data_IF_120780720761
#
_entry.id   IF_120780720761
#
_cell.length_a   1.000
_cell.length_b   1.000
_cell.length_c   1.000
_cell.angle_alpha   90.00
_cell.angle_beta   90.00
_cell.angle_gamma   90.00
#
_symmetry.space_group_name_H-M   'P 1'
#
loop_
_entity.id
_entity.type
_entity.pdbx_description
1 polymer ?
#
# COMPACT_ATOMS: atom_id res chain seq x y z
N UNK A 1 20.03 41.73 -10.19
CA UNK A 1 18.81 41.27 -9.02
C UNK A 1 19.90 40.61 -8.80
N UNK A 2 20.19 39.79 -7.08
CA UNK A 2 20.49 38.49 -7.09
C UNK A 2 19.54 38.16 -6.83
N UNK A 3 18.84 36.57 -7.61
CA UNK A 3 18.65 35.35 -7.63
C UNK A 3 18.72 34.77 -6.47
N UNK A 4 18.19 34.52 -5.29
CA UNK A 4 18.44 34.08 -4.26
C UNK A 4 17.80 32.67 -4.67
N UNK A 5 18.43 31.66 -3.55
CA UNK A 5 18.13 30.07 -4.52
C UNK A 5 17.32 30.13 -3.32
N UNK A 6 15.60 29.84 -3.99
CA UNK A 6 14.49 29.25 -2.97
C UNK A 6 14.92 27.79 -2.15
N UNK A 7 14.53 28.87 -0.68
CA UNK A 7 14.55 28.01 0.69
C UNK A 7 14.25 26.50 0.00
N UNK A 8 14.72 25.81 0.95
CA UNK A 8 14.51 24.29 1.06
C UNK A 8 13.51 24.07 1.26
N UNK A 9 12.51 23.10 0.53
CA UNK A 9 11.57 22.73 1.07
C UNK A 9 11.15 22.43 2.52
N UNK A 10 10.43 22.83 3.10
CA UNK A 10 10.15 22.24 4.40
C UNK A 10 9.84 20.41 4.28
N UNK A 11 11.16 20.15 5.14
CA UNK A 11 10.77 18.41 5.09
C UNK A 11 9.70 18.22 5.63
N UNK A 12 9.52 17.72 4.27
CA UNK A 12 7.94 16.83 4.57
C UNK A 12 8.08 15.22 5.56
N UNK A 13 6.74 15.55 5.88
CA UNK A 13 6.59 14.41 7.21
C UNK A 13 6.82 12.93 6.47
N UNK A 14 6.24 13.02 4.88
CA UNK A 14 6.88 11.77 4.40
C UNK A 14 7.62 11.37 3.15
N UNK A 15 8.33 10.47 3.26
CA UNK A 15 9.25 10.36 2.58
C UNK A 15 8.70 9.40 1.40
N UNK A 16 9.01 9.42 0.28
CA UNK A 16 8.65 8.38 -1.12
C UNK A 16 10.22 6.78 -0.82
N UNK A 17 9.58 6.49 -1.07
CA UNK A 17 10.28 4.71 -1.47
C UNK A 17 10.41 4.08 -2.58
N UNK A 18 11.75 3.55 -3.41
CA UNK A 18 11.68 2.83 -4.47
C UNK A 18 10.84 1.44 -4.07
N UNK A 19 11.11 0.49 -5.14
CA UNK A 19 10.70 -0.96 -5.13
C UNK A 19 12.00 -2.00 -3.58
N UNK A 20 13.22 -1.16 -3.76
CA UNK A 20 14.29 -1.70 -2.32
C UNK A 20 13.91 -0.81 -1.45
N UNK A 21 13.36 -0.10 -0.92
CA UNK A 21 13.32 0.79 0.19
C UNK A 21 13.99 2.07 0.41
N UNK A 22 14.50 2.39 -0.71
CA UNK A 22 15.75 3.38 -0.83
C UNK A 22 14.71 4.96 -1.34
N UNK A 23 15.75 5.60 -0.34
CA UNK A 23 15.00 6.85 -0.20
C UNK A 23 15.02 7.89 -1.92
N UNK A 24 13.88 8.35 -2.26
CA UNK A 24 13.60 9.38 -3.61
C UNK A 24 13.40 10.31 -3.18
N UNK A 25 13.35 11.52 -4.03
CA UNK A 25 13.48 12.65 -4.13
C UNK A 25 11.76 13.02 -3.89
N UNK A 26 11.06 14.19 -3.26
CA UNK A 26 10.14 15.01 -3.15
C UNK A 26 9.47 15.03 -4.43
N UNK A 27 10.52 15.21 -5.31
CA UNK A 27 9.44 15.38 -6.71
C UNK A 27 9.55 13.95 -7.85
N UNK A 28 10.07 12.96 -7.46
CA UNK A 28 10.07 11.73 -7.78
C UNK A 28 8.85 11.94 -8.30
N UNK A 29 8.32 10.98 -9.54
CA UNK A 29 6.95 11.14 -10.34
C UNK A 29 6.48 9.53 -9.63
N UNK A 30 7.34 8.49 -9.56
CA UNK A 30 7.21 6.82 -9.55
C UNK A 30 7.68 6.84 -7.93
N UNK A 31 6.82 6.06 -7.44
CA UNK A 31 7.26 5.27 -5.59
C UNK A 31 6.32 4.31 -5.63
N UNK A 32 7.31 3.22 -5.06
CA UNK A 32 6.58 1.77 -3.68
C UNK A 32 6.07 2.32 -2.82
N UNK A 33 6.57 2.81 -2.14
CA UNK A 33 6.28 2.83 -1.08
C UNK A 33 6.51 4.51 -0.17
N UNK A 34 5.92 4.51 1.05
CA UNK A 34 5.61 6.00 1.30
C UNK A 34 6.36 5.90 2.86
N UNK A 35 7.41 6.65 3.90
CA UNK A 35 7.92 6.54 4.98
C UNK A 35 6.85 7.39 5.63
N UNK A 36 6.37 7.29 6.77
CA UNK A 36 6.02 8.59 7.57
C UNK A 36 7.32 8.34 8.94
N UNK A 37 8.03 9.65 8.71
CA UNK A 37 9.26 9.96 9.67
C UNK A 37 8.78 10.13 10.83
N UNK A 38 7.53 10.52 11.23
CA UNK A 38 6.65 10.82 12.76
C UNK A 38 7.01 9.74 13.70
N UNK A 39 6.06 8.91 12.80
CA UNK A 39 5.62 7.23 13.07
C UNK A 39 6.72 6.24 12.98
N UNK A 40 7.81 6.17 11.90
CA UNK A 40 8.33 5.15 12.06
C UNK A 40 8.04 4.23 10.29
N UNK A 41 6.46 3.88 10.93
CA UNK A 41 6.05 3.25 9.94
C UNK A 41 6.25 3.67 8.16
N UNK A 42 6.39 2.22 7.51
CA UNK A 42 5.81 2.26 5.79
C UNK A 42 5.11 1.94 5.37
N UNK A 43 4.49 2.80 4.49
CA UNK A 43 3.03 2.32 4.18
C UNK A 43 3.32 1.83 2.28
N UNK A 44 2.54 0.97 1.88
CA UNK A 44 2.42 0.68 0.51
C UNK A 44 1.97 2.18 -0.10
N UNK A 45 2.58 2.02 -1.46
CA UNK A 45 1.59 3.08 -2.47
C UNK A 45 0.84 1.88 -3.39
N UNK A 46 -0.37 1.87 -3.49
CA UNK A 46 -0.74 1.00 -4.42
C UNK A 46 -0.65 1.66 -6.19
N UNK A 47 -0.96 0.05 -6.58
CA UNK A 47 -0.76 0.03 -8.39
C UNK A 47 -2.15 0.57 -8.75
N UNK A 48 -2.43 0.15 -10.40
CA UNK A 48 -3.19 0.14 -11.21
C UNK A 48 -2.89 -0.25 -12.33
N UNK A 49 -2.54 -1.48 -12.27
CA UNK A 49 -1.72 -2.50 -13.17
C UNK A 49 -2.66 -3.76 -13.17
N UNK A 50 -3.71 -4.08 -12.43
CA UNK A 50 -4.43 -5.59 -12.32
C UNK A 50 -3.80 -6.97 -11.31
N UNK A 51 -2.97 -6.28 -10.97
CA UNK A 51 -1.48 -7.03 -10.08
C UNK A 51 -2.03 -7.13 -8.57
N UNK A 52 -1.56 -8.03 -7.90
CA UNK A 52 -2.29 -7.73 -6.33
C UNK A 52 -2.04 -6.59 -5.51
N UNK A 53 -1.57 -5.51 -6.23
CA UNK A 53 -1.71 -4.00 -5.38
C UNK A 53 -2.89 -3.31 -6.28
N UNK A 54 -3.48 -3.79 -6.47
CA UNK A 54 -4.62 -2.69 -7.68
C UNK A 54 -5.29 -2.27 -6.47
N UNK A 55 -5.57 -0.71 -6.75
CA UNK A 55 -6.35 0.11 -6.11
C UNK A 55 -8.02 -0.20 -6.71
N UNK A 56 -7.92 -0.18 -7.22
CA UNK A 56 -9.36 -0.90 -8.03
C UNK A 56 -9.75 -2.54 -6.85
N UNK A 57 -8.90 -3.04 -6.73
CA UNK A 57 -9.37 -3.89 -5.96
C UNK A 57 -9.58 -4.47 -4.85
N UNK A 58 -11.08 -5.06 -4.04
CA UNK A 58 -11.48 -4.81 -2.99
C UNK A 58 -10.76 -6.20 -2.49
N UNK A 59 -10.80 -6.12 -1.11
CA UNK A 59 -10.48 -7.35 -0.35
C UNK A 59 -11.15 -7.62 1.11
N UNK A 60 -11.66 -8.82 1.38
CA UNK A 60 -12.41 -9.18 2.18
C UNK A 60 -11.83 -9.24 3.88
N UNK A 61 -12.18 -8.76 4.85
CA UNK A 61 -11.81 -8.95 5.71
C UNK A 61 -11.40 -10.17 6.38
N UNK A 62 -12.31 -11.40 6.00
CA UNK A 62 -12.00 -12.62 6.55
C UNK A 62 -11.69 -13.34 5.85
N UNK A 63 -10.66 -14.63 6.67
CA UNK A 63 -10.03 -15.85 5.92
C UNK A 63 -11.16 -17.33 6.13
N UNK A 64 -10.76 -18.07 5.32
CA UNK A 64 -10.93 -19.38 5.51
C UNK A 64 -12.64 -19.68 6.22
N UNK A 65 -13.43 -19.04 6.13
CA UNK A 65 -14.46 -19.27 6.84
C UNK A 65 -15.70 -20.32 6.25
N UNK A 66 -16.25 -21.21 6.26
CA UNK A 66 -17.20 -22.44 5.81
C UNK A 66 -18.49 -21.92 5.19
N UNK A 67 -19.09 -21.59 4.02
CA UNK A 67 -20.05 -21.27 2.61
C UNK A 67 -20.07 -20.15 2.07
N UNK A 68 -18.61 -19.58 1.95
CA UNK A 68 -18.00 -18.29 1.24
C UNK A 68 -16.87 -18.77 -0.12
N UNK A 69 -17.53 -19.67 -0.68
CA UNK A 69 -17.63 -20.20 -2.31
C UNK A 69 -17.37 -19.04 -3.36
N UNK A 70 -18.15 -17.46 -3.22
CA UNK A 70 -18.19 -17.01 -3.84
C UNK A 70 -17.79 -15.16 -3.20
N UNK A 71 -16.12 -14.99 -3.82
CA UNK A 71 -15.79 -13.33 -3.47
C UNK A 71 -16.04 -12.78 -4.64
N UNK A 72 -17.49 -12.09 -4.03
CA UNK A 72 -18.30 -11.22 -4.74
C UNK A 72 -18.59 -10.26 -3.64
N UNK A 73 -18.59 -8.72 -4.48
CA UNK A 73 -19.17 -8.05 -3.40
C UNK A 73 -20.46 -7.50 -3.50
N UNK A 74 -21.28 -6.60 -2.03
CA UNK A 74 -22.59 -6.71 -2.45
C UNK A 74 -23.46 -6.64 -3.71
N UNK A 75 -22.94 -6.41 -4.99
CA UNK A 75 -23.93 -6.43 -5.77
C UNK A 75 -23.55 -7.28 -6.64
N UNK A 76 -22.36 -8.83 -6.52
CA UNK A 76 -22.41 -9.11 -7.28
C UNK A 76 -21.09 -9.60 -8.00
N UNK A 77 -20.76 -8.59 -7.78
CA UNK A 77 -19.16 -8.15 -8.62
C UNK A 77 -17.99 -9.03 -8.47
N UNK A 78 -17.65 -10.19 -8.81
CA UNK A 78 -16.04 -10.55 -8.77
C UNK A 78 -14.77 -9.49 -8.01
N UNK A 79 -14.31 -10.00 -7.19
CA UNK A 79 -13.48 -9.43 -6.12
C UNK A 79 -12.49 -9.99 -7.07
N UNK A 80 -11.22 -8.94 -7.05
CA UNK A 80 -9.74 -9.38 -7.55
C UNK A 80 -9.73 -10.37 -8.90
N UNK A 81 -10.88 -10.19 -9.35
CA UNK A 81 -10.94 -10.81 -10.72
C UNK A 81 -9.92 -11.62 -11.75
N UNK A 82 -8.80 -10.79 -11.80
CA UNK A 82 -7.68 -11.34 -12.54
C UNK A 82 -6.82 -12.27 -11.51
N UNK A 83 -6.81 -12.32 -9.84
CA UNK A 83 -5.88 -12.78 -9.10
C UNK A 83 -6.35 -14.63 -8.55
N UNK A 84 -7.71 -14.66 -9.14
CA UNK A 84 -8.43 -15.80 -8.23
C UNK A 84 -9.11 -15.50 -7.65
N UNK A 85 -10.21 -16.05 -7.09
CA UNK A 85 -11.20 -15.66 -6.29
C UNK A 85 -10.53 -16.29 -4.53
N UNK A 86 -10.22 -17.15 -4.51
CA UNK A 86 -9.61 -17.95 -3.38
C UNK A 86 -8.07 -16.86 -2.64
N UNK A 87 -7.89 -15.77 -3.37
CA UNK A 87 -6.61 -14.87 -3.18
C UNK A 87 -7.21 -13.57 -2.36
N UNK A 88 -8.43 -13.60 -2.44
CA UNK A 88 -8.77 -12.06 -2.50
C UNK A 88 -9.30 -11.95 -0.91
N UNK A 89 -8.98 -12.36 -0.09
CA UNK A 89 -8.70 -11.59 1.37
C UNK A 89 -7.81 -11.02 2.00
N UNK A 90 -8.11 -10.06 3.12
CA UNK A 90 -6.76 -9.32 3.53
C UNK A 90 -5.45 -10.45 4.17
N UNK A 91 -5.85 -11.65 4.44
CA UNK A 91 -4.73 -12.61 5.02
C UNK A 91 -3.87 -13.15 3.85
N UNK A 92 -4.78 -13.45 2.79
CA UNK A 92 -3.96 -13.64 1.10
C UNK A 92 -3.34 -11.94 0.63
N UNK A 93 -3.73 -11.23 0.44
CA UNK A 93 -3.22 -9.85 0.43
C UNK A 93 -1.68 -9.89 1.07
N UNK A 94 -1.72 -9.91 2.46
CA UNK A 94 -0.43 -9.67 3.60
C UNK A 94 0.44 -10.57 3.18
N UNK A 95 0.03 -12.07 2.92
CA UNK A 95 1.05 -12.92 2.52
C UNK A 95 1.99 -13.00 1.27
N UNK A 96 1.03 -12.68 0.40
CA UNK A 96 1.33 -11.92 -1.49
C UNK A 96 2.59 -10.63 -0.73
N UNK A 97 2.12 -9.80 -0.45
CA UNK A 97 2.76 -8.76 -0.30
C UNK A 97 4.31 -9.28 0.45
N UNK A 98 4.34 -10.10 1.38
CA UNK A 98 5.31 -10.57 2.03
C UNK A 98 6.30 -11.81 1.67
N UNK A 99 6.02 -12.37 0.68
CA UNK A 99 6.38 -12.77 -0.89
C UNK A 99 7.33 -12.07 -1.85
N UNK A 100 7.04 -11.07 -2.07
CA UNK A 100 7.15 -9.31 -2.79
C UNK A 100 8.46 -9.18 -2.24
N UNK A 101 8.30 -8.79 -1.55
CA UNK A 101 9.95 -8.37 -0.77
C UNK A 101 9.74 -6.32 -1.03
N UNK A 102 8.31 -6.03 -1.37
CA UNK A 102 7.81 -4.76 -1.68
C UNK A 102 8.24 -3.51 -0.72
N UNK A 103 9.61 -3.11 -0.67
CA UNK A 103 10.12 -1.83 -0.64
C UNK A 103 11.31 -2.19 0.64
N UNK A 104 11.82 -3.43 -0.01
CA UNK A 104 13.07 -4.18 0.97
C UNK A 104 12.51 -5.00 1.99
N UNK A 105 10.90 -5.34 2.23
CA UNK A 105 10.69 -5.61 3.54
C UNK A 105 9.43 -6.42 3.19
N UNK A 106 9.65 -7.71 4.68
CA UNK A 106 8.47 -8.52 4.61
C UNK A 106 7.87 -9.22 5.90
N UNK A 107 7.52 -7.92 6.51
CA UNK A 107 6.48 -7.51 7.96
C UNK A 107 5.76 -7.43 7.81
N UNK A 108 5.23 -6.77 6.40
CA UNK A 108 3.82 -6.05 6.06
C UNK A 108 2.49 -6.93 6.94
N UNK A 109 2.01 -5.76 7.55
CA UNK A 109 0.70 -6.20 8.05
C UNK A 109 -0.48 -5.29 7.87
N UNK A 110 -1.70 -5.56 8.17
CA UNK A 110 -2.44 -4.50 7.99
C UNK A 110 -2.36 -3.30 9.06
N UNK A 111 -2.59 -1.65 8.74
CA UNK A 111 -2.87 -0.94 9.55
C UNK A 111 -4.26 -1.07 10.68
N UNK A 112 -3.86 -0.66 12.10
CA UNK A 112 -4.44 -0.61 12.92
C UNK A 112 -5.34 0.76 12.71
N UNK A 113 -6.39 1.04 13.11
CA UNK A 113 -7.19 1.75 12.85
C UNK A 113 -6.62 3.64 13.32
N UNK A 114 -6.28 3.53 14.53
CA UNK A 114 -5.10 4.80 15.18
C UNK A 114 -4.24 4.62 14.54
N UNK A 115 -3.50 4.28 13.10
CA UNK A 115 -2.59 4.34 12.33
C UNK A 115 -3.12 4.69 11.21
N UNK A 116 -4.42 5.34 11.04
CA UNK A 116 -5.08 5.72 10.02
C UNK A 116 -5.61 6.84 10.22
N UNK A 117 -5.44 7.15 11.69
CA UNK A 117 -6.45 8.41 12.16
C UNK A 117 -4.58 9.00 12.68
N UNK A 118 -3.92 9.64 12.01
CA UNK A 118 -3.06 10.37 11.49
C UNK A 118 -3.68 11.85 12.73
N UNK A 119 -3.20 12.38 13.92
CA UNK A 119 -3.26 13.04 14.90
C UNK A 119 -2.84 14.39 13.78
N UNK A 120 -4.12 15.46 13.21
CA UNK A 120 -4.00 16.76 12.90
C UNK A 120 -2.79 17.71 13.33
#
# INVERSE_FOLDING_TARGET
MVTQPLPPPAPSRYLKLDSGGNELPANASDWNCVKDKETGLVWEAKTNDGGLRDKDWRYRHFHNFAGYATNVDYNGNVLCQNLGSSSCDAYSYVNGLQGSGLCGRSDWRLPVQEELLIPC
#
